data_IF_891609643001
#
_entry.id   IF_891609643001
#
_cell.length_a   1.000
_cell.length_b   1.000
_cell.length_c   1.000
_cell.angle_alpha   90.00
_cell.angle_beta   90.00
_cell.angle_gamma   90.00
#
_symmetry.space_group_name_H-M   'P 1'
#
loop_
_entity.id
_entity.type
_entity.pdbx_description
1 polymer ?
#
# COMPACT_ATOMS: atom_id res chain seq x y z
N UNK A 1 9.98 6.41 -3.48
CA UNK A 1 9.78 6.33 -5.05
C UNK A 1 11.04 5.88 -5.61
N UNK A 2 10.32 5.39 -6.55
CA UNK A 2 11.98 5.53 -7.50
C UNK A 2 11.91 6.25 -8.62
N UNK A 3 13.00 7.06 -9.16
CA UNK A 3 12.87 7.53 -10.03
C UNK A 3 13.85 7.15 -11.51
N UNK A 4 13.75 7.22 -12.76
CA UNK A 4 14.68 7.21 -13.64
C UNK A 4 14.88 8.46 -14.60
N UNK A 5 16.26 8.40 -14.97
CA UNK A 5 16.64 9.82 -15.96
C UNK A 5 16.06 10.02 -17.21
N UNK A 6 15.12 10.67 -17.87
CA UNK A 6 14.75 11.10 -19.16
C UNK A 6 15.70 10.81 -20.62
N UNK A 7 15.15 9.99 -20.94
CA UNK A 7 15.60 9.94 -22.64
C UNK A 7 15.61 11.07 -23.73
N UNK A 8 14.39 11.89 -23.01
CA UNK A 8 14.24 12.82 -24.06
C UNK A 8 14.62 14.33 -23.81
N UNK A 9 14.17 14.37 -22.70
CA UNK A 9 14.57 15.98 -21.66
C UNK A 9 16.03 15.93 -20.90
N UNK A 10 16.89 16.41 -21.27
CA UNK A 10 18.46 16.39 -20.14
C UNK A 10 17.54 17.22 -18.95
N UNK A 11 18.39 16.42 -17.87
CA UNK A 11 18.09 16.95 -16.19
C UNK A 11 16.76 16.63 -15.85
N UNK A 12 16.21 16.07 -16.50
CA UNK A 12 14.27 15.75 -16.20
C UNK A 12 14.57 14.20 -15.74
N UNK A 13 13.84 14.18 -14.68
CA UNK A 13 13.58 12.46 -14.01
C UNK A 13 11.99 12.16 -14.46
N UNK A 14 11.65 11.26 -14.58
CA UNK A 14 10.41 10.10 -14.94
C UNK A 14 10.03 8.78 -14.06
N UNK A 15 8.90 8.43 -13.82
CA UNK A 15 9.06 7.28 -13.89
C UNK A 15 9.05 6.11 -15.00
N UNK A 16 9.49 5.32 -14.75
CA UNK A 16 9.66 3.76 -14.85
C UNK A 16 8.30 3.70 -15.91
N UNK A 17 8.37 4.02 -17.12
CA UNK A 17 6.83 3.86 -17.89
C UNK A 17 6.91 3.55 -19.48
N UNK A 18 5.96 2.94 -20.33
CA UNK A 18 6.10 2.48 -21.47
C UNK A 18 4.76 1.73 -22.40
N UNK A 19 4.81 1.38 -23.55
CA UNK A 19 3.61 1.08 -23.78
C UNK A 19 3.44 -0.12 -23.83
N UNK A 20 2.28 -0.53 -23.85
CA UNK A 20 1.03 -2.24 -23.90
C UNK A 20 1.74 -2.68 -25.03
N UNK A 21 2.08 -3.67 -24.79
CA UNK A 21 2.65 -4.75 -26.48
C UNK A 21 0.79 -5.32 -25.98
N UNK A 22 0.62 -6.26 -27.63
CA UNK A 22 -0.51 -6.83 -27.81
C UNK A 22 -0.74 -8.23 -27.19
N UNK A 23 -1.77 -7.99 -26.22
CA UNK A 23 -2.13 -8.76 -25.30
C UNK A 23 -1.87 -8.87 -24.50
N UNK A 24 -0.91 -7.71 -23.59
CA UNK A 24 -0.03 -8.00 -22.24
C UNK A 24 -1.09 -7.01 -21.92
N UNK A 25 -1.61 -7.39 -20.24
CA UNK A 25 -2.17 -6.14 -19.29
C UNK A 25 -1.50 -5.29 -19.02
N UNK A 26 -1.92 -4.21 -18.66
CA UNK A 26 -1.21 -3.62 -17.78
C UNK A 26 -0.32 -3.39 -16.84
N UNK A 27 -0.82 -4.67 -15.84
CA UNK A 27 0.14 -5.12 -14.70
C UNK A 27 1.42 -5.98 -15.04
N UNK A 28 1.36 -6.74 -15.77
CA UNK A 28 2.61 -7.49 -16.87
C UNK A 28 3.53 -5.91 -17.17
N UNK A 29 3.04 -5.17 -18.48
CA UNK A 29 3.87 -4.02 -18.55
C UNK A 29 4.35 -3.49 -18.03
N UNK A 30 3.88 -3.58 -16.77
CA UNK A 30 4.52 -2.49 -15.37
C UNK A 30 5.33 -3.15 -15.05
N UNK A 31 5.13 -4.37 -15.10
CA UNK A 31 6.35 -5.32 -14.25
C UNK A 31 7.52 -5.45 -15.33
N UNK A 32 6.98 -5.99 -16.49
CA UNK A 32 8.61 -5.70 -17.59
C UNK A 32 9.17 -4.10 -17.50
N UNK A 33 8.10 -2.80 -17.57
CA UNK A 33 8.59 -1.89 -17.48
C UNK A 33 9.65 -1.55 -16.52
N UNK A 34 9.50 -1.85 -15.35
CA UNK A 34 10.31 -1.72 -14.08
C UNK A 34 11.53 -2.47 -13.99
N UNK A 35 11.32 -3.35 -14.52
CA UNK A 35 12.44 -4.64 -15.03
C UNK A 35 13.60 -3.84 -15.90
N UNK A 36 13.20 -3.31 -16.95
CA UNK A 36 13.79 -3.19 -18.40
C UNK A 36 14.52 -2.12 -17.89
N UNK A 37 13.49 -0.52 -17.46
CA UNK A 37 14.11 0.73 -17.31
C UNK A 37 14.75 1.04 -15.85
N UNK A 38 14.25 -0.12 -14.72
CA UNK A 38 14.69 0.60 -13.56
C UNK A 38 15.68 -0.39 -12.77
N UNK A 39 15.54 -1.49 -13.58
CA UNK A 39 16.13 -2.48 -13.06
C UNK A 39 15.45 -3.27 -11.52
N UNK A 40 14.62 -2.87 -11.43
CA UNK A 40 13.64 -3.48 -10.20
C UNK A 40 12.84 -4.59 -10.40
N UNK A 41 12.22 -5.64 -9.29
CA UNK A 41 11.91 -6.91 -9.73
C UNK A 41 10.56 -6.65 -8.63
N UNK A 42 9.51 -6.97 -9.00
CA UNK A 42 8.46 -6.78 -8.03
C UNK A 42 7.03 -7.11 -8.43
N UNK A 43 5.97 -7.04 -7.54
CA UNK A 43 4.86 -7.08 -8.24
C UNK A 43 3.91 -5.50 -8.20
N UNK A 44 3.21 -5.18 -8.91
CA UNK A 44 1.84 -4.16 -9.17
C UNK A 44 0.76 -4.79 -7.53
N UNK A 45 0.60 -3.90 -6.61
CA UNK A 45 0.40 -3.50 -5.17
C UNK A 45 -1.14 -3.25 -5.45
N UNK A 46 -1.77 -1.51 -5.94
CA UNK A 46 -3.06 -1.01 -6.25
C UNK A 46 -2.68 -0.55 -7.63
N UNK A 47 -4.33 -0.03 -8.30
CA UNK A 47 -4.34 0.94 -8.94
C UNK A 47 -4.50 2.15 -8.49
N UNK A 48 -3.27 3.31 -8.76
CA UNK A 48 -3.94 4.73 -8.80
C UNK A 48 -4.97 5.46 -9.06
N UNK A 49 -4.76 4.83 -10.82
CA UNK A 49 -5.77 5.71 -11.54
C UNK A 49 -5.19 5.85 -12.73
N UNK A 50 -6.06 6.01 -13.72
CA UNK A 50 -5.81 6.81 -15.68
C UNK A 50 -5.79 8.13 -15.42
N UNK A 51 -3.99 8.77 -16.01
CA UNK A 51 -3.99 9.88 -16.19
C UNK A 51 -3.54 10.07 -17.51
N UNK A 52 -3.56 11.52 -18.11
CA UNK A 52 -3.71 11.44 -19.80
C UNK A 52 -1.53 12.33 -19.25
N UNK A 53 -1.32 11.73 -20.53
CA UNK A 53 0.03 11.75 -21.05
C UNK A 53 0.59 12.61 -22.07
N UNK A 54 1.02 13.73 -21.71
CA UNK A 54 1.04 14.68 -22.64
C UNK A 54 2.07 14.43 -24.40
N UNK A 55 3.30 13.18 -23.51
CA UNK A 55 4.54 12.80 -24.43
C UNK A 55 3.74 12.10 -25.38
N UNK A 56 2.83 11.24 -25.60
CA UNK A 56 2.13 10.30 -25.92
C UNK A 56 0.74 10.67 -26.67
N UNK A 57 0.16 11.57 -26.70
CA UNK A 57 -1.28 11.74 -26.75
C UNK A 57 -2.05 11.06 -26.63
N UNK A 58 -1.94 10.20 -25.26
CA UNK A 58 -2.43 8.86 -24.72
C UNK A 58 -2.75 8.58 -23.13
N UNK A 59 -2.94 7.73 -22.71
CA UNK A 59 -3.48 7.78 -21.28
C UNK A 59 -2.74 6.80 -20.49
N UNK A 60 -1.53 7.54 -19.21
CA UNK A 60 -0.90 6.28 -18.37
C UNK A 60 -1.56 5.76 -16.95
N UNK A 61 -1.56 4.64 -17.12
CA UNK A 61 -1.64 3.64 -16.35
C UNK A 61 -1.27 4.01 -15.04
N UNK A 62 -1.34 4.24 -13.95
CA UNK A 62 -0.51 4.18 -12.81
C UNK A 62 -0.90 3.93 -11.45
N UNK A 63 -0.04 2.73 -11.31
CA UNK A 63 0.33 1.62 -9.66
C UNK A 63 1.54 1.42 -8.79
N UNK A 64 1.06 1.43 -7.55
CA UNK A 64 1.73 1.30 -6.53
C UNK A 64 2.71 0.12 -6.97
N UNK A 65 3.64 -0.02 -6.90
CA UNK A 65 4.62 -0.91 -6.72
C UNK A 65 5.44 -1.83 -6.03
N UNK A 66 5.16 -2.78 -5.13
CA UNK A 66 5.95 -3.48 -4.51
C UNK A 66 6.86 -3.70 -5.23
N UNK A 67 8.93 -3.18 -3.98
CA UNK A 67 9.83 -3.94 -4.71
C UNK A 67 10.12 -4.69 -4.23
N UNK A 68 10.57 -6.14 -4.64
CA UNK A 68 11.54 -7.42 -3.54
C UNK A 68 12.80 -7.44 -4.31
N UNK A 69 13.19 -6.80 -5.43
CA UNK A 69 14.76 -7.30 -5.31
C UNK A 69 15.07 -5.80 -6.33
N UNK A 70 16.31 -5.39 -6.35
CA UNK A 70 16.96 -4.51 -6.99
C UNK A 70 17.96 -5.02 -7.60
N UNK A 71 18.11 -5.27 -8.96
CA UNK A 71 19.22 -5.34 -9.72
C UNK A 71 20.36 -4.69 -9.68
N UNK A 72 21.49 -4.99 -9.97
CA UNK A 72 22.74 -4.11 -10.15
C UNK A 72 23.23 -4.36 -11.67
N UNK A 73 22.82 -4.82 -12.37
CA UNK A 73 22.94 -4.82 -14.10
C UNK A 73 21.06 -4.97 -14.41
N UNK A 74 21.01 -4.56 -15.50
CA UNK A 74 19.37 -4.13 -16.00
C UNK A 74 20.05 -3.40 -17.49
N UNK A 75 18.60 -4.03 -18.48
CA UNK A 75 18.80 -3.69 -19.74
C UNK A 75 18.94 -1.87 -20.57
N UNK A 76 18.20 -1.17 -19.28
CA UNK A 76 18.76 -0.06 -19.19
C UNK A 76 19.58 0.97 -18.51
N UNK A 77 20.98 0.01 -18.29
CA UNK A 77 21.65 0.54 -17.18
C UNK A 77 22.17 1.71 -17.20
N UNK A 78 22.67 2.29 -18.75
CA UNK A 78 22.67 3.63 -19.28
C UNK A 78 22.09 4.54 -18.18
N UNK A 79 20.84 4.77 -17.80
CA UNK A 79 19.97 5.43 -17.42
C UNK A 79 19.98 5.60 -15.74
N UNK A 80 20.42 6.77 -15.01
CA UNK A 80 20.30 7.17 -13.62
C UNK A 80 18.93 6.60 -12.95
N UNK A 81 18.78 5.90 -12.41
CA UNK A 81 17.76 5.48 -11.38
C UNK A 81 18.07 6.35 -9.73
N UNK A 82 17.00 6.73 -9.38
CA UNK A 82 17.15 7.44 -7.80
C UNK A 82 15.96 7.18 -7.04
N UNK A 83 16.25 6.70 -5.77
CA UNK A 83 15.25 6.62 -4.72
C UNK A 83 14.61 8.05 -4.50
N UNK A 84 13.19 8.42 -3.95
CA UNK A 84 13.13 10.05 -3.71
C UNK A 84 11.90 9.91 -2.30
N UNK A 85 12.06 10.59 -1.49
CA UNK A 85 10.80 10.41 -0.33
C UNK A 85 9.96 10.91 -1.33
N UNK A 86 8.73 10.32 -1.09
CA UNK A 86 7.30 10.55 -2.11
C UNK A 86 7.11 12.31 -1.75
N UNK A 87 7.42 12.44 -0.24
CA UNK A 87 6.88 13.31 0.29
C UNK A 87 7.45 15.15 -0.24
N UNK A 88 8.74 15.07 -0.26
CA UNK A 88 9.88 15.82 -1.06
C UNK A 88 10.63 15.15 -2.05
N UNK A 89 10.30 15.30 -3.01
CA UNK A 89 11.52 15.12 -4.35
C UNK A 89 11.90 16.12 -4.49
N UNK A 90 13.40 15.72 -4.20
CA UNK A 90 14.50 16.95 -4.78
C UNK A 90 14.89 16.53 -6.02
N UNK A 91 14.23 16.40 -6.65
CA UNK A 91 14.02 16.19 -8.52
C UNK A 91 13.61 16.91 -9.49
N UNK A 92 13.77 17.62 -10.36
CA UNK A 92 13.19 17.95 -11.19
C UNK A 92 12.01 17.25 -11.95
N UNK A 93 11.14 16.33 -11.22
CA UNK A 93 10.36 15.53 -11.97
C UNK A 93 8.93 16.53 -12.41
N UNK A 94 9.19 15.84 -13.82
CA UNK A 94 8.15 16.62 -15.33
C UNK A 94 6.56 16.65 -14.39
N UNK A 95 6.33 17.97 -14.30
CA UNK A 95 4.97 18.57 -13.79
C UNK A 95 4.13 17.58 -14.11
N UNK A 96 3.84 17.20 -15.38
CA UNK A 96 2.92 15.99 -15.89
C UNK A 96 2.42 15.25 -14.62
N UNK A 97 3.07 14.86 -13.65
CA UNK A 97 3.62 13.49 -12.54
C UNK A 97 2.88 13.79 -11.67
N UNK A 98 3.35 15.44 -11.67
CA UNK A 98 1.92 15.83 -9.99
C UNK A 98 0.70 15.16 -9.88
N UNK A 99 -0.06 14.91 -10.66
CA UNK A 99 -1.29 14.04 -10.29
C UNK A 99 -1.33 12.78 -9.89
N UNK A 100 -0.30 11.99 -10.51
CA UNK A 100 0.16 10.55 -10.15
C UNK A 100 0.38 10.30 -8.84
N UNK A 101 1.31 11.64 -8.31
CA UNK A 101 2.18 11.59 -7.44
C UNK A 101 1.10 12.17 -5.94
N UNK A 102 0.17 12.81 -6.15
CA UNK A 102 -0.87 12.84 -6.03
C UNK A 102 -1.52 12.10 -5.19
N UNK A 103 -1.80 11.19 -5.86
CA UNK A 103 -2.76 9.92 -5.85
C UNK A 103 -1.86 8.46 -4.85
N UNK A 104 -0.88 8.44 -5.26
CA UNK A 104 -0.15 8.14 -4.77
C UNK A 104 0.58 8.37 -3.15
N UNK A 105 0.70 9.78 -2.73
CA UNK A 105 0.51 9.91 -2.01
C UNK A 105 -0.53 9.35 -0.80
N UNK A 106 -1.83 10.19 -1.45
CA UNK A 106 -3.10 9.71 -0.72
C UNK A 106 -4.02 8.20 -0.40
N UNK A 107 -3.23 7.24 -1.27
CA UNK A 107 -3.46 5.67 -1.65
C UNK A 107 -2.45 4.90 -0.04
N UNK A 108 -1.33 5.60 0.38
CA UNK A 108 -0.26 5.33 0.73
C UNK A 108 -0.60 5.88 2.47
N UNK A 109 -1.72 7.47 2.19
CA UNK A 109 -2.28 7.54 3.27
C UNK A 109 -3.24 6.86 3.98
N UNK A 110 -3.77 6.33 3.04
CA UNK A 110 -5.21 5.41 2.79
C UNK A 110 -4.69 4.39 3.85
N UNK A 111 -3.76 3.69 2.94
CA UNK A 111 -3.45 2.21 3.52
C UNK A 111 -2.34 1.88 5.24
N UNK A 112 -2.49 3.57 5.44
CA UNK A 112 -1.29 3.48 6.64
C UNK A 112 -2.78 3.48 8.06
N UNK A 113 -3.79 4.38 7.28
CA UNK A 113 -5.01 4.16 8.17
C UNK A 113 -5.38 2.81 8.76
N UNK A 114 -5.60 2.08 9.33
CA UNK A 114 -6.37 0.91 9.34
C UNK A 114 -7.48 0.74 8.95
N UNK A 115 -7.44 -0.21 7.88
CA UNK A 115 -8.84 -0.24 7.29
C UNK A 115 -10.05 0.11 7.32
N UNK A 116 -10.96 1.40 7.11
CA UNK A 116 -12.31 1.62 7.23
C UNK A 116 -13.19 -0.39 7.03
N UNK A 117 -13.67 -0.77 7.90
CA UNK A 117 -14.64 -1.31 7.94
C UNK A 117 -15.53 -1.20 7.58
N UNK A 118 -15.90 -1.39 6.50
CA UNK A 118 -17.03 -1.24 5.79
C UNK A 118 -18.37 -0.69 6.45
N UNK A 119 -19.07 -0.26 6.48
CA UNK A 119 -20.53 -0.24 7.33
C UNK A 119 -21.61 -0.02 6.13
N UNK A 120 -22.47 -0.60 5.69
CA UNK A 120 -23.48 -0.18 4.72
C UNK A 120 -24.43 0.83 5.21
N UNK A 121 -25.24 1.51 4.23
CA UNK A 121 -25.77 3.05 4.79
C UNK A 121 -27.16 2.06 5.15
N UNK A 122 -27.27 2.33 6.29
CA UNK A 122 -28.74 2.12 7.16
C UNK A 122 -28.90 1.64 8.76
N UNK A 123 -27.86 2.22 9.40
CA UNK A 123 -28.47 2.00 10.42
C UNK A 123 -27.72 2.76 11.41
N UNK A 124 -28.11 3.68 12.59
CA UNK A 124 -27.49 4.08 13.63
C UNK A 124 -27.25 3.17 15.01
N UNK A 125 -26.16 2.61 14.86
CA UNK A 125 -25.41 1.79 16.01
C UNK A 125 -24.10 1.50 16.58
N UNK A 126 -23.54 2.42 17.11
CA UNK A 126 -22.27 2.43 16.91
C UNK A 126 -21.20 0.74 17.69
N UNK A 127 -20.43 0.75 16.96
CA UNK A 127 -19.75 -0.71 17.15
C UNK A 127 -19.85 -1.12 18.74
N UNK A 128 -20.06 -2.34 18.97
CA UNK A 128 -20.46 -2.67 20.40
C UNK A 128 -19.18 -3.03 21.11
N UNK A 129 -18.75 -2.08 21.94
CA UNK A 129 -17.61 -2.33 22.84
C UNK A 129 -17.67 -3.39 23.61
N UNK A 130 -18.32 -4.11 23.59
CA UNK A 130 -18.35 -5.44 24.46
C UNK A 130 -18.14 -6.69 24.26
N UNK A 131 -17.80 -7.35 25.04
CA UNK A 131 -17.10 -8.70 24.97
C UNK A 131 -17.41 -9.43 24.09
N UNK A 132 -17.30 -10.32 23.02
CA UNK A 132 -18.19 -11.43 22.41
C UNK A 132 -18.51 -12.55 23.09
N UNK A 133 -17.90 -12.84 24.61
CA UNK A 133 -18.02 -13.76 25.16
C UNK A 133 -19.24 -13.79 26.01
N UNK A 134 -19.26 -12.81 27.05
CA UNK A 134 -20.28 -12.77 27.91
C UNK A 134 -21.06 -11.69 27.62
N UNK A 135 -20.60 -10.86 26.39
CA UNK A 135 -21.75 -9.67 26.18
C UNK A 135 -22.49 -8.58 27.54
N UNK A 136 -21.48 -8.45 28.50
CA UNK A 136 -21.75 -7.77 29.64
C UNK A 136 -20.87 -6.73 29.86
N UNK A 137 -20.01 -6.68 29.53
CA UNK A 137 -18.38 -6.03 30.31
C UNK A 137 -17.70 -5.35 28.70
N UNK A 138 -17.15 -4.30 28.91
CA UNK A 138 -16.22 -4.08 27.84
C UNK A 138 -15.65 -4.38 27.59
N UNK A 139 -14.91 -4.39 25.86
CA UNK A 139 -13.76 -5.34 25.81
C UNK A 139 -12.62 -4.46 25.97
N UNK A 140 -11.34 -4.65 26.96
CA UNK A 140 -10.58 -4.51 27.04
C UNK A 140 -9.30 -5.61 27.60
N UNK A 141 -9.22 -6.57 26.52
CA UNK A 141 -7.53 -7.12 26.85
C UNK A 141 -7.45 -6.90 25.10
N UNK A 142 -5.91 -7.57 24.90
CA UNK A 142 -5.28 -8.14 23.72
C UNK A 142 -4.97 -8.96 23.59
N UNK A 143 -4.82 -9.96 22.33
CA UNK A 143 -3.84 -11.44 22.71
C UNK A 143 -2.65 -11.09 22.21
N UNK A 144 -1.13 -11.16 22.62
CA UNK A 144 -0.22 -10.63 22.53
C UNK A 144 0.20 -11.36 20.69
N UNK A 145 -0.12 -13.21 21.17
CA UNK A 145 0.38 -13.70 19.62
C UNK A 145 -0.49 -13.38 18.44
N UNK A 146 -1.72 -12.56 18.60
CA UNK A 146 -2.64 -12.43 17.45
C UNK A 146 -2.85 -10.90 17.52
N UNK A 147 -2.55 -10.44 18.28
CA UNK A 147 -2.95 -8.84 18.35
C UNK A 147 -4.34 -8.77 18.32
N UNK A 148 -5.82 -9.70 18.35
CA UNK A 148 -7.34 -9.90 18.51
C UNK A 148 -7.33 -9.01 19.73
N UNK A 149 -8.58 -8.00 20.04
CA UNK A 149 -9.35 -7.75 20.96
C UNK A 149 -10.55 -7.78 20.92
N UNK A 150 -11.04 -8.86 21.45
CA UNK A 150 -12.57 -8.96 21.53
C UNK A 150 -13.37 -9.66 22.67
N UNK A 151 -12.50 -9.05 23.73
CA UNK A 151 -13.17 -9.90 25.33
C UNK A 151 -12.69 -8.87 26.70
N UNK A 152 -13.20 -9.42 27.76
CA UNK A 152 -12.91 -8.13 28.96
C UNK A 152 -11.90 -8.89 29.55
N UNK A 153 -11.44 -8.74 30.40
CA UNK A 153 -10.31 -9.49 31.43
C UNK A 153 -10.87 -10.58 32.22
N UNK A 154 -12.50 -10.57 32.31
CA UNK A 154 -12.84 -11.86 32.98
C UNK A 154 -12.93 -13.24 31.76
N UNK A 155 -13.32 -12.90 30.94
CA UNK A 155 -13.42 -13.65 29.84
C UNK A 155 -12.38 -13.91 29.14
N UNK A 156 -11.24 -13.26 28.95
CA UNK A 156 -9.78 -13.59 28.76
C UNK A 156 -9.25 -14.93 29.29
N UNK A 157 -9.07 -14.51 30.76
CA UNK A 157 -8.17 -15.67 31.86
C UNK A 157 -9.24 -17.08 31.55
N UNK A 158 -10.40 -17.31 31.16
CA UNK A 158 -10.81 -18.90 30.81
C UNK A 158 -10.41 -18.88 29.27
N UNK A 159 -10.13 -18.49 28.33
CA UNK A 159 -9.74 -18.83 27.02
C UNK A 159 -8.32 -19.41 26.88
N UNK A 160 -7.92 -20.58 26.16
CA UNK A 160 -7.24 -21.20 25.55
C UNK A 160 -6.60 -20.32 24.04
N UNK A 161 -8.09 -20.26 23.87
CA UNK A 161 -7.70 -19.97 22.07
C UNK A 161 -8.40 -18.31 21.96
N UNK A 162 -7.75 -17.99 21.00
CA UNK A 162 -8.47 -16.63 20.50
C UNK A 162 -9.70 -17.02 19.72
N UNK A 163 -11.14 -16.33 20.03
CA UNK A 163 -12.33 -16.40 19.32
C UNK A 163 -12.56 -15.93 18.21
N UNK A 164 -11.62 -15.22 17.18
CA UNK A 164 -11.16 -14.41 16.12
C UNK A 164 -10.25 -15.51 15.54
N UNK A 165 -9.60 -15.95 15.96
CA UNK A 165 -8.24 -16.66 14.81
C UNK A 165 -8.34 -17.67 15.20
N UNK A 166 -8.76 -18.29 16.61
CA UNK A 166 -8.58 -19.77 16.66
C UNK A 166 -6.92 -19.99 17.25
N UNK A 167 -5.76 -18.96 17.17
CA UNK A 167 -4.75 -18.68 17.54
C UNK A 167 -4.55 -19.50 19.41
N UNK A 168 -3.65 -20.35 19.97
CA UNK A 168 -3.53 -20.51 21.18
C UNK A 168 -2.87 -19.05 21.80
N UNK A 169 -3.69 -19.02 23.16
CA UNK A 169 -3.61 -17.75 24.03
C UNK A 169 -2.24 -17.90 24.50
N UNK A 170 -1.15 -17.29 23.78
CA UNK A 170 0.03 -16.93 24.75
C UNK A 170 0.45 -16.37 26.31
N UNK A 171 -0.27 -15.26 25.72
CA UNK A 171 -0.62 -13.91 27.06
C UNK A 171 -1.47 -13.15 26.74
N UNK A 172 -1.90 -12.60 27.53
CA UNK A 172 -3.16 -11.41 28.04
C UNK A 172 -2.29 -10.28 28.12
N UNK A 173 -3.09 -9.12 27.41
CA UNK A 173 -2.64 -7.96 28.01
C UNK A 173 -3.89 -6.81 28.67
N UNK A 174 -4.25 -6.23 29.36
CA UNK A 174 -5.00 -5.71 29.67
C UNK A 174 -5.23 -4.33 29.19
N UNK A 175 -6.32 -3.56 28.43
CA UNK A 175 -5.90 -1.89 27.61
C UNK A 175 -6.65 -1.39 29.06
N UNK A 176 -6.28 -0.01 29.17
CA UNK A 176 -7.40 0.76 29.54
C UNK A 176 -7.57 2.08 28.52
N UNK A 177 -8.70 2.63 28.80
CA UNK A 177 -9.20 3.80 27.49
C UNK A 177 -9.03 4.33 28.00
N UNK A 178 -8.09 5.34 27.63
CA UNK A 178 -8.22 7.44 28.09
C UNK A 178 -9.11 7.76 27.84
#
# INVERSE_FOLDING_TARGET
MLFISSRKTAGEWVLPKGFLLSGESARDALQRKTLEEAGLVGAPKAFLGTFPDPTINGNLHAYLFEVREVRTAWAQSFRQRQWVPLVAPNLPVRACLAPVLSAAREDLKASAQPAPQGTPPGAPEAPSHLCCVCMAKDVNTVFLNCAHSSTCQDCAQLLKDCPLCRQPIQSVLKIFKT
#
